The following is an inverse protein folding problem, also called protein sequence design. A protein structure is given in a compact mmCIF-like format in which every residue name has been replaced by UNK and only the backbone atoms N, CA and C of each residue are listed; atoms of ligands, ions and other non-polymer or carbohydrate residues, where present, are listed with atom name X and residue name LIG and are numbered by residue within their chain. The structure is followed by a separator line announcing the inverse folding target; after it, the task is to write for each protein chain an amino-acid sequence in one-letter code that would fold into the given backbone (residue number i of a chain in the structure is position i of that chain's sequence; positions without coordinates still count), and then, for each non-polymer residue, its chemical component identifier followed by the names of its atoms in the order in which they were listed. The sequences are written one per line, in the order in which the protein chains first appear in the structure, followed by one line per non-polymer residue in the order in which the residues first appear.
data_IF_750419706855
#
_entry.id   IF_750419706855
#
_cell.length_a   1.000
_cell.length_b   1.000
_cell.length_c   1.000
_cell.angle_alpha   90.00
_cell.angle_beta   90.00
_cell.angle_gamma   90.00
#
_symmetry.space_group_name_H-M   'P 1'
#
loop_
_entity.id
_entity.type
_entity.pdbx_description
1 polymer ?
#
# COMPACT_ATOMS: atom_id res chain seq x y z
N UNK A 1 -28.41 -32.29 44.55
CA UNK A 1 -28.03 -31.68 43.50
C UNK A 1 -26.96 -30.54 43.46
N UNK A 2 -25.37 -31.07 43.68
CA UNK A 2 -24.54 -30.66 44.40
C UNK A 2 -23.27 -30.78 43.05
N UNK A 3 -23.36 -31.38 41.93
CA UNK A 3 -22.16 -31.50 40.61
C UNK A 3 -21.98 -30.72 39.36
N UNK A 4 -23.10 -29.99 39.69
CA UNK A 4 -23.24 -28.57 38.88
C UNK A 4 -22.72 -27.26 39.13
N UNK A 5 -22.10 -27.10 40.12
CA UNK A 5 -21.57 -25.96 40.36
C UNK A 5 -20.01 -25.82 40.54
N UNK A 6 -19.10 -27.10 40.41
CA UNK A 6 -17.78 -26.82 40.87
C UNK A 6 -17.24 -26.44 38.95
N UNK A 7 -17.88 -27.91 37.85
CA UNK A 7 -17.32 -27.46 36.55
C UNK A 7 -17.60 -26.31 35.75
N UNK A 8 -18.42 -25.42 35.79
CA UNK A 8 -18.41 -23.70 35.72
C UNK A 8 -17.55 -22.87 35.79
N UNK A 9 -16.89 -23.23 37.37
CA UNK A 9 -16.35 -22.21 37.93
C UNK A 9 -14.62 -22.81 37.55
N UNK A 10 -14.69 -23.87 37.47
CA UNK A 10 -13.04 -24.21 37.06
C UNK A 10 -13.04 -24.34 35.12
N UNK A 11 -14.05 -24.11 34.70
CA UNK A 11 -13.73 -23.82 33.53
C UNK A 11 -13.36 -22.22 33.07
N UNK A 12 -14.48 -21.43 34.01
CA UNK A 12 -14.26 -20.14 34.01
C UNK A 12 -12.69 -19.16 34.81
N UNK A 13 -12.23 -20.47 35.59
CA UNK A 13 -11.33 -19.89 36.20
C UNK A 13 -9.73 -20.30 35.13
N UNK A 14 -10.01 -21.19 34.33
CA UNK A 14 -8.99 -21.77 33.42
C UNK A 14 -9.49 -20.70 31.96
N UNK A 15 -10.47 -20.19 32.09
CA UNK A 15 -10.51 -19.22 30.70
C UNK A 15 -10.10 -17.55 30.78
N UNK A 16 -9.98 -17.54 32.24
CA UNK A 16 -9.66 -16.07 33.00
C UNK A 16 -7.96 -16.38 33.05
N UNK A 17 -7.45 -17.17 33.43
CA UNK A 17 -6.21 -17.72 33.36
C UNK A 17 -5.28 -17.38 31.94
N UNK A 18 -6.27 -18.36 31.09
CA UNK A 18 -5.41 -18.13 29.69
C UNK A 18 -5.82 -16.71 28.82
N UNK A 19 -6.92 -16.14 29.59
CA UNK A 19 -6.85 -14.90 28.80
C UNK A 19 -5.80 -13.68 29.50
N UNK A 20 -5.73 -13.80 30.96
CA UNK A 20 -4.68 -13.09 31.55
C UNK A 20 -3.25 -13.64 31.37
N UNK A 21 -2.65 -14.70 31.63
CA UNK A 21 -1.62 -15.30 30.15
C UNK A 21 -0.86 -14.66 28.86
N UNK A 22 -2.42 -14.80 27.99
CA UNK A 22 -2.27 -14.17 26.62
C UNK A 22 -1.56 -12.80 27.20
N UNK A 23 -2.39 -11.81 28.03
CA UNK A 23 -2.05 -10.39 28.23
C UNK A 23 -0.82 -10.15 28.78
N UNK A 24 -0.58 -11.07 29.68
CA UNK A 24 1.07 -10.51 30.47
C UNK A 24 1.90 -11.37 29.27
N UNK A 25 2.27 -12.51 28.35
CA UNK A 25 2.91 -12.44 27.74
C UNK A 25 2.82 -11.52 26.29
N UNK A 26 1.67 -10.81 26.09
CA UNK A 26 1.60 -9.49 25.32
C UNK A 26 1.93 -8.47 26.06
N UNK A 27 1.93 -7.95 26.74
CA UNK A 27 3.07 -6.93 27.26
C UNK A 27 3.95 -7.04 27.57
N UNK A 28 4.83 -8.36 28.00
CA UNK A 28 6.03 -8.82 28.34
C UNK A 28 6.76 -8.80 27.09
N UNK A 29 5.65 -9.21 25.66
CA UNK A 29 6.57 -8.96 24.21
C UNK A 29 6.42 -7.36 23.90
N UNK A 30 6.24 -6.70 24.19
CA UNK A 30 5.79 -5.15 24.12
C UNK A 30 6.47 -4.68 24.69
N UNK A 31 7.34 -4.71 25.76
CA UNK A 31 8.20 -4.39 26.46
C UNK A 31 9.67 -4.78 26.31
N UNK A 32 9.55 -6.28 25.72
CA UNK A 32 11.27 -6.55 25.21
C UNK A 32 11.44 -5.97 23.78
N UNK A 33 10.37 -5.89 22.91
CA UNK A 33 10.70 -5.37 22.04
C UNK A 33 11.08 -3.64 21.68
N UNK A 34 11.13 -3.32 22.90
CA UNK A 34 10.94 -1.44 23.40
C UNK A 34 12.71 -1.64 24.32
N UNK A 35 13.22 -2.62 25.22
CA UNK A 35 14.28 -2.52 25.49
C UNK A 35 15.15 -3.59 24.90
N UNK A 36 15.29 -4.37 23.88
CA UNK A 36 16.75 -4.56 23.04
C UNK A 36 17.31 -3.93 21.88
N UNK A 37 17.78 -2.85 22.76
CA UNK A 37 18.90 -1.61 21.89
C UNK A 37 19.75 -1.96 22.60
N UNK A 38 20.59 -3.46 22.08
CA UNK A 38 21.95 -4.13 22.65
C UNK A 38 22.35 -3.87 21.07
N UNK A 39 23.78 -2.77 21.26
CA UNK A 39 24.56 -2.50 19.99
C UNK A 39 25.18 -3.69 20.04
N UNK A 40 25.31 -4.48 18.14
CA UNK A 40 26.01 -5.67 18.22
C UNK A 40 26.91 -4.63 16.93
N UNK A 41 28.49 -4.93 17.72
CA UNK A 41 29.08 -4.27 16.66
C UNK A 41 29.26 -5.32 15.80
N UNK A 42 29.58 -5.27 14.23
CA UNK A 42 30.06 -5.94 13.38
C UNK A 42 31.55 -5.52 12.78
N UNK A 43 32.20 -6.50 13.08
CA UNK A 43 33.65 -6.28 12.85
C UNK A 43 34.03 -6.09 11.27
N UNK A 44 34.18 -5.51 11.02
CA UNK A 44 35.02 -5.25 9.68
C UNK A 44 35.20 -6.58 9.14
N UNK A 45 34.99 -7.28 7.62
CA UNK A 45 36.04 -8.01 7.05
C UNK A 45 36.07 -7.62 5.48
N UNK A 46 36.71 -7.93 4.97
CA UNK A 46 37.24 -7.93 3.29
C UNK A 46 36.37 -6.94 2.44
N UNK A 47 36.99 -5.91 2.40
CA UNK A 47 36.95 -5.32 0.82
C UNK A 47 37.65 -6.09 -0.20
N UNK A 48 36.10 -6.86 -0.82
CA UNK A 48 36.64 -7.16 -2.29
C UNK A 48 35.84 -6.03 -3.18
N UNK A 49 37.23 -5.49 -3.71
CA UNK A 49 36.89 -4.59 -4.68
C UNK A 49 35.71 -4.85 -6.09
N UNK A 50 35.04 -4.88 -6.37
CA UNK A 50 33.69 -4.40 -7.33
C UNK A 50 35.01 -3.80 -8.02
N UNK A 51 34.56 -4.71 -9.81
CA UNK A 51 35.17 -4.17 -10.97
C UNK A 51 34.48 -3.07 -11.14
N UNK A 52 35.27 -1.39 -11.09
CA UNK A 52 34.77 -0.25 -11.64
C UNK A 52 34.62 -0.41 -13.13
N UNK A 53 33.53 -0.35 -13.44
CA UNK A 53 32.69 -0.10 -15.12
C UNK A 53 33.26 0.91 -15.20
N UNK A 54 34.01 1.74 -15.87
CA UNK A 54 34.45 3.04 -16.59
C UNK A 54 33.14 3.51 -16.92
N UNK A 55 32.41 4.87 -16.76
CA UNK A 55 31.21 5.08 -16.90
C UNK A 55 32.33 5.85 -18.22
N UNK A 56 32.11 5.57 -19.83
CA UNK A 56 32.73 6.45 -20.56
C UNK A 56 32.04 7.39 -20.48
N UNK A 57 32.84 8.58 -20.49
CA UNK A 57 32.94 10.19 -20.59
C UNK A 57 31.83 10.24 -21.81
N UNK A 58 30.76 10.56 -21.84
CA UNK A 58 30.21 10.99 -23.44
C UNK A 58 30.94 11.94 -23.86
N UNK A 59 31.79 11.66 -25.36
CA UNK A 59 32.28 12.54 -26.01
C UNK A 59 31.38 14.01 -26.40
N UNK A 60 30.98 14.59 -25.47
CA UNK A 60 30.20 16.16 -26.37
C UNK A 60 30.71 16.65 -27.11
N UNK A 61 31.08 16.29 -28.56
CA UNK A 61 31.32 16.46 -29.68
C UNK A 61 30.17 17.78 -30.09
N UNK A 62 30.83 18.75 -30.38
CA UNK A 62 29.80 20.38 -30.25
C UNK A 62 28.97 20.82 -29.37
N UNK A 63 29.15 21.98 -28.86
CA UNK A 63 27.81 22.27 -28.26
C UNK A 63 26.39 22.39 -28.25
N UNK A 64 26.11 21.37 -27.48
CA UNK A 64 24.55 21.04 -27.90
C UNK A 64 23.94 22.21 -27.38
N UNK A 65 23.36 22.99 -27.58
CA UNK A 65 22.17 24.10 -27.20
C UNK A 65 21.38 23.31 -26.36
N UNK A 66 21.10 23.41 -24.54
CA UNK A 66 20.30 22.27 -24.08
C UNK A 66 18.94 22.79 -24.79
N UNK A 67 18.20 21.75 -25.02
CA UNK A 67 16.90 21.83 -25.56
C UNK A 67 15.72 22.09 -24.50
N UNK A 68 15.18 22.86 -24.70
CA UNK A 68 14.16 23.26 -24.05
C UNK A 68 13.11 22.22 -24.01
N UNK A 69 12.34 22.17 -22.28
CA UNK A 69 11.06 21.74 -22.29
C UNK A 69 10.21 21.56 -23.81
N UNK A 70 10.01 22.95 -23.75
CA UNK A 70 9.19 23.19 -25.25
C UNK A 70 9.53 22.10 -26.48
N UNK A 71 10.72 21.73 -26.42
CA UNK A 71 11.63 21.09 -27.51
C UNK A 71 11.20 19.26 -27.58
N UNK A 72 11.14 19.13 -26.24
CA UNK A 72 10.72 17.76 -25.83
C UNK A 72 9.59 17.30 -26.87
N UNK A 73 9.99 15.69 -27.32
CA UNK A 73 8.71 14.96 -27.77
C UNK A 73 7.59 14.62 -27.04
N UNK A 74 6.48 14.55 -27.79
CA UNK A 74 5.28 14.12 -26.74
C UNK A 74 3.49 14.00 -27.17
N UNK A 75 2.86 13.88 -27.16
CA UNK A 75 1.52 13.78 -28.09
C UNK A 75 1.29 15.22 -27.51
N UNK A 76 0.16 15.85 -28.58
CA UNK A 76 -0.26 17.09 -28.43
C UNK A 76 -1.41 16.77 -27.19
N UNK A 77 -1.32 17.90 -26.54
CA UNK A 77 -2.46 17.82 -25.18
C UNK A 77 -4.34 17.42 -25.76
N UNK A 78 -4.38 17.61 -26.91
CA UNK A 78 -5.64 17.23 -27.55
C UNK A 78 -5.93 16.15 -27.77
N UNK A 79 -4.49 15.29 -28.91
CA UNK A 79 -4.89 13.66 -28.37
C UNK A 79 -4.13 13.54 -27.31
N UNK A 80 -3.98 13.92 -26.63
CA UNK A 80 -4.07 12.86 -25.06
C UNK A 80 -5.08 13.09 -24.52
N UNK A 81 -6.17 15.11 -24.30
CA UNK A 81 -7.25 13.79 -24.03
C UNK A 81 -8.23 13.60 -24.47
N UNK A 82 -8.09 13.71 -25.54
CA UNK A 82 -9.14 12.20 -26.15
C UNK A 82 -8.75 11.23 -25.84
N UNK A 83 -7.58 10.75 -25.59
CA UNK A 83 -7.10 9.46 -25.60
C UNK A 83 -7.55 8.95 -24.00
N UNK A 84 -7.62 9.87 -23.17
CA UNK A 84 -8.36 9.91 -21.96
C UNK A 84 -9.60 9.87 -21.49
N UNK A 85 -10.06 10.64 -22.27
CA UNK A 85 -11.59 11.07 -22.07
C UNK A 85 -12.90 9.94 -22.69
N UNK A 86 -12.24 9.62 -23.85
CA UNK A 86 -12.74 9.38 -25.06
C UNK A 86 -12.97 7.95 -25.45
N UNK A 87 -11.44 7.27 -25.21
CA UNK A 87 -11.28 6.11 -25.42
C UNK A 87 -10.43 5.45 -23.96
N UNK A 88 -11.03 5.82 -23.09
CA UNK A 88 -10.83 5.07 -21.94
C UNK A 88 -9.35 4.77 -21.10
N UNK A 89 -8.62 5.42 -21.55
CA UNK A 89 -7.16 5.49 -21.95
C UNK A 89 -6.65 5.08 -20.30
N UNK A 90 -7.35 5.80 -19.39
CA UNK A 90 -6.78 5.35 -18.14
C UNK A 90 -6.77 4.02 -17.45
N UNK A 91 -7.67 3.13 -18.10
CA UNK A 91 -7.65 1.71 -17.46
C UNK A 91 -6.64 1.03 -18.55
N UNK A 92 -5.86 2.06 -19.91
CA UNK A 92 -4.94 1.58 -20.63
C UNK A 92 -3.38 1.93 -20.71
N UNK A 93 -3.24 3.24 -19.67
CA UNK A 93 -1.70 4.17 -19.48
C UNK A 93 -1.35 2.86 -19.29
N UNK A 94 -0.82 1.66 -18.95
CA UNK A 94 0.35 0.92 -19.23
C UNK A 94 0.15 0.90 -20.84
N UNK A 95 -0.11 0.77 -21.23
CA UNK A 95 0.09 0.50 -23.53
C UNK A 95 0.17 1.74 -23.95
N UNK A 96 -0.14 2.73 -23.37
CA UNK A 96 -0.04 4.03 -23.73
C UNK A 96 1.14 4.55 -23.69
N UNK A 97 1.32 4.03 -22.26
CA UNK A 97 3.08 4.15 -21.81
C UNK A 97 4.37 3.41 -22.77
N UNK A 98 3.97 2.21 -23.26
CA UNK A 98 4.65 1.69 -24.34
C UNK A 98 4.58 2.46 -25.89
N UNK A 99 3.14 2.24 -25.98
CA UNK A 99 3.21 3.20 -27.73
C UNK A 99 3.82 4.68 -28.00
N UNK A 100 3.77 5.66 -26.75
CA UNK A 100 4.40 6.22 -26.25
C UNK A 100 5.70 6.27 -26.55
N UNK A 101 6.22 5.80 -25.58
CA UNK A 101 7.93 4.96 -25.55
C UNK A 101 8.80 4.77 -27.15
N UNK A 102 7.83 3.85 -28.02
CA UNK A 102 8.00 3.38 -29.40
C UNK A 102 7.95 5.30 -30.23
N UNK A 103 6.98 5.44 -30.07
CA UNK A 103 6.66 7.15 -31.32
C UNK A 103 7.71 8.10 -30.66
N UNK A 104 8.06 8.06 -29.31
CA UNK A 104 8.76 9.69 -28.61
C UNK A 104 10.29 9.17 -27.82
N UNK A 105 10.17 7.98 -28.47
CA UNK A 105 11.57 7.89 -27.18
C UNK A 105 11.23 7.54 -25.99
N UNK A 106 13.06 7.35 -25.86
CA UNK A 106 13.30 7.44 -24.17
C UNK A 106 13.03 8.19 -23.07
N UNK A 107 12.75 9.56 -23.69
CA UNK A 107 12.07 10.78 -22.50
C UNK A 107 11.32 11.69 -23.64
N UNK A 108 10.12 11.26 -22.89
CA UNK A 108 8.85 12.41 -23.72
C UNK A 108 7.78 13.01 -22.37
N UNK A 109 7.63 14.28 -22.91
CA UNK A 109 6.44 15.26 -22.04
C UNK A 109 5.07 14.70 -22.18
N UNK A 110 4.02 14.64 -21.51
CA UNK A 110 2.47 14.12 -21.96
C UNK A 110 1.70 15.21 -20.76
N UNK A 111 1.18 15.68 -20.98
CA UNK A 111 -0.32 16.14 -20.33
C UNK A 111 -1.37 16.22 -19.81
N UNK A 112 -1.79 16.05 -18.40
CA UNK A 112 -2.64 15.27 -17.91
C UNK A 112 -3.98 16.41 -17.24
N UNK A 113 -4.77 16.95 -17.99
CA UNK A 113 -5.44 18.71 -17.61
C UNK A 113 -4.38 19.07 -17.59
N UNK A 114 -4.45 19.91 -16.35
CA UNK A 114 -3.51 21.11 -16.43
C UNK A 114 -2.14 20.46 -15.62
N UNK A 115 -1.53 19.18 -15.47
CA UNK A 115 -0.02 18.57 -15.12
C UNK A 115 0.81 18.38 -16.53
N UNK A 116 1.69 18.86 -16.15
CA UNK A 116 2.41 18.48 -17.26
C UNK A 116 3.20 17.27 -16.46
N UNK A 117 3.78 16.07 -17.34
CA UNK A 117 4.44 14.99 -16.86
C UNK A 117 5.75 14.44 -18.10
N UNK A 118 6.76 14.65 -17.38
CA UNK A 118 7.82 14.22 -18.43
C UNK A 118 8.13 12.75 -17.65
N UNK A 119 7.84 11.58 -18.61
CA UNK A 119 7.91 10.35 -18.29
C UNK A 119 9.43 9.72 -18.69
N UNK A 120 10.09 8.92 -18.10
CA UNK A 120 11.42 8.70 -18.74
C UNK A 120 11.35 7.10 -18.70
N UNK A 121 11.74 6.92 -19.68
CA UNK A 121 11.56 4.98 -20.19
C UNK A 121 12.86 4.60 -20.59
N UNK A 122 14.06 4.98 -19.97
CA UNK A 122 15.48 4.50 -19.93
C UNK A 122 15.97 4.07 -19.01
N UNK A 123 16.76 3.26 -18.58
CA UNK A 123 17.27 3.00 -17.54
C UNK A 123 18.36 3.89 -17.29
N UNK A 124 19.02 4.38 -17.76
CA UNK A 124 20.41 4.89 -17.35
C UNK A 124 19.99 6.36 -16.63
N UNK A 125 19.05 7.15 -17.16
CA UNK A 125 17.94 8.14 -17.26
C UNK A 125 17.06 7.82 -15.99
N UNK A 126 16.40 6.60 -15.75
CA UNK A 126 16.58 6.79 -14.27
C UNK A 126 16.89 6.47 -13.10
N UNK A 127 17.96 6.30 -13.50
CA UNK A 127 19.31 6.04 -12.54
C UNK A 127 19.87 7.38 -12.37
N UNK A 128 19.59 8.10 -13.54
CA UNK A 128 20.32 9.95 -13.01
C UNK A 128 18.85 10.51 -12.32
N UNK A 129 17.65 10.45 -12.61
CA UNK A 129 16.73 11.26 -12.25
C UNK A 129 16.79 10.33 -9.82
N UNK A 130 17.12 9.42 -10.36
CA UNK A 130 16.96 8.37 -8.76
C UNK A 130 18.19 9.23 -7.99
N UNK A 131 19.53 9.10 -8.81
CA UNK A 131 20.74 9.99 -8.07
C UNK A 131 20.42 11.43 -7.83
N UNK A 132 19.67 12.28 -8.22
CA UNK A 132 19.68 13.55 -8.32
C UNK A 132 18.34 13.67 -7.11
N UNK A 133 17.98 12.89 -6.65
CA UNK A 133 16.97 12.95 -5.92
C UNK A 133 17.27 13.59 -4.32
N UNK A 134 16.45 14.52 -3.80
CA UNK A 134 16.86 15.13 -2.53
C UNK A 134 16.15 14.63 -1.62
N UNK A 135 16.73 14.87 -0.40
CA UNK A 135 16.01 14.43 1.13
C UNK A 135 14.96 13.95 1.58
N UNK A 136 14.00 14.80 0.91
CA UNK A 136 12.55 14.52 1.07
C UNK A 136 11.84 14.31 -0.17
N UNK A 137 11.45 13.62 -0.79
CA UNK A 137 11.15 13.41 -2.42
C UNK A 137 10.02 13.32 -2.37
N UNK A 138 9.07 14.67 -3.14
CA UNK A 138 7.67 14.61 -3.90
C UNK A 138 7.01 13.90 -4.65
N UNK A 139 6.27 13.05 -4.65
CA UNK A 139 5.47 12.57 -5.62
C UNK A 139 4.25 13.05 -6.29
N UNK A 140 3.98 12.63 -7.28
CA UNK A 140 2.76 12.86 -7.48
C UNK A 140 1.31 14.01 -7.10
N UNK A 141 0.95 15.28 -7.48
CA UNK A 141 -0.17 15.44 -6.36
C UNK A 141 -1.03 14.74 -5.86
N UNK A 142 -1.55 14.74 -4.70
CA UNK A 142 -2.12 14.02 -4.10
C UNK A 142 -3.24 14.87 -3.33
N UNK A 143 -3.74 15.84 -4.18
CA UNK A 143 -4.65 16.98 -3.95
C UNK A 143 -6.10 16.41 -2.71
N UNK A 144 -6.61 15.12 -3.59
CA UNK A 144 -7.93 15.14 -3.33
C UNK A 144 -7.73 14.33 -2.07
N UNK A 145 -7.17 13.44 -1.66
CA UNK A 145 -6.69 13.11 -0.84
C UNK A 145 -6.22 13.49 0.83
N UNK A 146 -5.55 14.39 0.19
CA UNK A 146 -5.58 16.12 1.02
C UNK A 146 -6.56 16.48 1.50
N UNK A 147 -7.25 16.63 0.27
CA UNK A 147 -9.16 17.45 0.80
C UNK A 147 -10.03 16.80 1.48
N UNK A 148 -9.56 15.39 1.14
CA UNK A 148 -10.78 14.85 2.33
C UNK A 148 -10.34 14.84 3.35
N UNK A 149 -9.00 14.51 4.07
CA UNK A 149 -8.77 14.55 4.93
C UNK A 149 -8.77 15.60 5.85
N UNK A 150 -8.26 17.08 5.30
CA UNK A 150 -8.34 18.57 5.73
C UNK A 150 -10.06 18.61 5.68
N UNK A 151 -10.97 18.26 4.89
CA UNK A 151 -12.61 18.32 5.44
C UNK A 151 -13.12 17.23 6.65
N UNK A 152 -12.33 16.41 6.99
CA UNK A 152 -12.93 15.21 8.00
C UNK A 152 -11.61 15.69 9.60
N UNK A 153 -10.86 16.87 9.25
CA UNK A 153 -9.64 16.95 10.14
C UNK A 153 -8.75 15.27 10.44
N UNK A 154 -8.70 14.56 9.66
CA UNK A 154 -7.52 14.11 9.64
C UNK A 154 -6.22 14.24 9.61
N UNK A 155 -5.51 13.90 10.23
CA UNK A 155 -3.98 13.78 10.15
C UNK A 155 -3.32 12.87 8.68
N UNK A 156 -2.39 13.38 7.65
CA UNK A 156 -1.61 12.73 7.17
C UNK A 156 -1.36 11.53 6.53
N UNK A 157 -1.02 10.71 6.37
CA UNK A 157 -0.31 9.64 6.12
C UNK A 157 0.52 9.50 5.38
N UNK A 158 2.13 8.39 5.57
CA UNK A 158 2.86 8.57 4.78
C UNK A 158 2.76 8.82 3.45
N UNK A 159 2.11 7.91 2.76
CA UNK A 159 1.79 8.50 1.45
C UNK A 159 1.36 9.71 1.01
N UNK A 160 1.01 11.04 2.11
CA UNK A 160 0.10 12.12 1.75
C UNK A 160 0.97 12.75 2.09
N UNK A 161 2.06 13.07 2.89
CA UNK A 161 2.75 13.51 3.91
C UNK A 161 3.64 13.94 3.04
N UNK A 162 4.72 15.50 3.33
CA UNK A 162 5.22 16.03 2.20
C UNK A 162 6.69 16.91 2.82
N UNK A 163 7.91 17.03 2.30
CA UNK A 163 8.94 17.21 3.50
C UNK A 163 9.10 17.20 4.48
N UNK A 164 9.71 17.43 5.70
CA UNK A 164 9.96 17.10 6.75
C UNK A 164 8.92 16.50 7.40
N UNK A 165 7.80 16.80 7.34
CA UNK A 165 6.49 15.66 8.00
C UNK A 165 6.89 14.31 7.47
N UNK A 166 6.78 14.09 6.15
CA UNK A 166 7.12 13.16 5.51
C UNK A 166 8.49 12.31 6.05
N UNK A 167 9.63 13.19 6.19
CA UNK A 167 11.10 12.41 7.04
C UNK A 167 10.39 12.47 8.10
N UNK A 168 10.16 12.82 8.86
CA UNK A 168 9.95 11.93 10.38
C UNK A 168 9.18 11.09 10.34
N UNK A 169 7.59 11.00 9.74
CA UNK A 169 7.20 9.83 9.59
C UNK A 169 8.27 8.39 9.52
N UNK A 170 8.59 8.78 7.79
CA UNK A 170 9.44 8.03 7.42
C UNK A 170 10.33 7.48 8.12
N UNK A 171 10.99 7.95 8.93
CA UNK A 171 12.11 7.77 10.21
C UNK A 171 11.97 7.27 11.01
N UNK A 172 11.08 7.11 11.46
CA UNK A 172 10.60 6.36 12.81
C UNK A 172 9.75 4.99 12.18
N UNK A 173 8.97 5.04 11.11
CA UNK A 173 8.51 3.68 10.42
C UNK A 173 9.71 3.08 10.15
N UNK A 174 10.68 3.20 9.25
CA UNK A 174 11.31 2.34 8.38
C UNK A 174 12.07 1.72 10.11
N UNK A 175 12.45 1.96 11.26
CA UNK A 175 12.74 0.98 12.28
C UNK A 175 12.13 0.41 12.07
N UNK A 176 10.88 -0.17 12.34
CA UNK A 176 9.83 -0.86 12.65
C UNK A 176 9.66 -1.87 11.71
N UNK A 177 9.40 -1.31 10.18
CA UNK A 177 8.78 -2.45 8.67
C UNK A 177 9.90 -2.44 7.97
N UNK A 178 11.55 -1.98 8.28
CA UNK A 178 12.15 -2.57 7.06
C UNK A 178 13.49 -2.76 7.67
N UNK A 179 13.74 -2.89 9.16
CA UNK A 179 14.81 -3.78 9.77
C UNK A 179 14.42 -5.25 9.61
N UNK A 180 15.55 -6.02 8.91
CA UNK A 180 15.25 -7.44 8.83
C UNK A 180 14.59 -7.96 10.28
N UNK A 181 15.54 -8.31 11.68
CA UNK A 181 15.40 -8.28 12.84
C UNK A 181 13.90 -7.88 13.42
N UNK A 182 13.89 -6.60 12.90
CA UNK A 182 12.24 -6.76 13.52
C UNK A 182 11.03 -7.27 12.91
N UNK A 183 11.21 -6.95 11.31
CA UNK A 183 10.46 -7.79 10.70
C UNK A 183 10.34 -9.49 10.90
N UNK A 184 11.18 -10.17 11.49
CA UNK A 184 11.42 -11.60 11.70
C UNK A 184 10.48 -11.51 13.11
N UNK A 185 9.99 -10.90 13.83
CA UNK A 185 8.84 -11.28 14.84
C UNK A 185 7.94 -11.64 14.76
N UNK A 186 7.70 -10.92 13.46
CA UNK A 186 5.93 -11.48 12.89
C UNK A 186 5.64 -12.44 12.03
N UNK A 187 7.18 -13.29 12.04
CA UNK A 187 6.97 -14.46 11.04
C UNK A 187 6.05 -15.51 11.64
N UNK A 188 6.06 -15.96 13.16
CA UNK A 188 5.47 -16.85 13.08
C UNK A 188 3.89 -16.53 13.41
N UNK A 189 3.22 -15.16 13.06
CA UNK A 189 2.03 -14.70 13.00
C UNK A 189 1.32 -14.91 11.70
N UNK A 190 2.71 -14.16 10.35
CA UNK A 190 2.48 -14.66 9.07
C UNK A 190 2.12 -16.25 8.61
N UNK A 191 2.74 -16.99 9.68
CA UNK A 191 2.99 -18.89 8.98
C UNK A 191 1.53 -18.96 9.60
N UNK A 192 1.02 -18.62 10.79
CA UNK A 192 -0.64 -19.17 11.01
C UNK A 192 -0.93 -18.61 10.22
N UNK A 193 -0.55 -17.41 9.63
CA UNK A 193 -1.57 -16.97 8.46
C UNK A 193 -1.65 -17.67 7.20
N UNK A 194 -0.64 -17.94 7.23
CA UNK A 194 -0.20 -19.35 5.52
C UNK A 194 -0.65 -20.84 6.37
N UNK A 195 -0.70 -20.68 7.02
CA UNK A 195 -1.62 -22.44 7.58
C UNK A 195 -2.63 -22.48 7.61
N UNK A 196 -3.66 -21.12 7.44
CA UNK A 196 -4.70 -21.36 7.61
C UNK A 196 -5.58 -20.84 5.83
N UNK A 197 -4.11 -20.04 5.29
CA UNK A 197 -4.45 -20.05 3.75
C UNK A 197 -4.46 -21.69 3.32
N UNK A 198 -3.49 -22.76 3.72
CA UNK A 198 -3.23 -23.89 3.14
C UNK A 198 -4.88 -24.82 3.48
N UNK A 199 -5.24 -24.64 4.61
CA UNK A 199 -6.64 -25.28 5.02
C UNK A 199 -7.57 -24.62 3.90
N UNK A 200 -7.52 -23.72 3.92
CA UNK A 200 -8.31 -22.92 3.00
C UNK A 200 -8.49 -23.37 1.64
N UNK A 201 -7.72 -23.58 0.96
CA UNK A 201 -7.38 -23.91 -0.45
C UNK A 201 -8.02 -25.28 -0.64
N UNK A 202 -7.66 -26.20 0.74
CA UNK A 202 -8.09 -27.65 0.47
C UNK A 202 -9.32 -27.98 0.50
N UNK A 203 -10.08 -27.38 1.56
CA UNK A 203 -11.42 -27.02 1.60
C UNK A 203 -11.96 -27.02 0.15
N UNK A 204 -11.60 -25.56 -0.62
CA UNK A 204 -12.12 -25.19 -1.82
C UNK A 204 -12.14 -26.22 -2.70
N UNK A 205 -10.93 -26.75 -2.75
CA UNK A 205 -10.51 -28.10 -3.90
C UNK A 205 -11.77 -29.30 -3.53
N UNK A 206 -11.49 -29.10 -2.21
CA UNK A 206 -13.21 -30.65 -2.07
C UNK A 206 -14.44 -30.21 -2.41
N UNK A 207 -14.42 -28.94 -2.64
CA UNK A 207 -16.19 -28.40 -2.83
C UNK A 207 -16.45 -28.14 -4.52
N UNK A 208 -14.76 -28.44 -5.00
CA UNK A 208 -14.97 -28.08 -6.69
C UNK A 208 -15.16 -29.83 -7.18
N UNK A 209 -15.47 -30.05 -8.63
CA UNK A 209 -16.23 -31.38 -9.42
C UNK A 209 -15.18 -32.33 -9.65
N UNK A 210 -13.82 -31.12 -10.01
CA UNK A 210 -12.54 -31.90 -10.22
C UNK A 210 -11.61 -32.52 -9.00
N UNK A 211 -12.21 -31.76 -7.80
CA UNK A 211 -11.26 -31.62 -6.48
C UNK A 211 -9.62 -31.44 -6.12
N UNK A 212 -9.25 -30.18 -7.48
CA UNK A 212 -7.97 -29.95 -7.57
C UNK A 212 -7.76 -28.84 -7.97
N UNK A 213 -8.62 -28.05 -8.20
CA UNK A 213 -8.93 -26.70 -8.80
C UNK A 213 -9.39 -25.79 -7.35
N UNK A 214 -9.19 -24.19 -7.58
CA UNK A 214 -9.75 -23.37 -6.91
C UNK A 214 -10.51 -22.33 -8.07
N UNK A 215 -12.20 -21.99 -7.78
CA UNK A 215 -12.15 -21.02 -9.32
C UNK A 215 -11.92 -19.34 -9.17
N UNK A 216 -11.91 -18.87 -7.61
CA UNK A 216 -11.48 -17.45 -7.88
C UNK A 216 -10.69 -17.56 -6.64
N UNK A 217 -9.32 -17.86 -7.11
CA UNK A 217 -7.86 -17.65 -6.72
C UNK A 217 -8.01 -16.05 -6.11
N UNK A 218 -8.12 -14.98 -7.31
CA UNK A 218 -8.03 -13.72 -6.69
C UNK A 218 -8.81 -13.01 -5.31
N UNK A 219 -10.12 -13.40 -5.28
CA UNK A 219 -10.87 -13.04 -4.08
C UNK A 219 -9.95 -13.93 -3.01
N UNK A 220 -9.36 -15.30 -2.93
CA UNK A 220 -8.61 -15.84 -2.12
C UNK A 220 -7.42 -15.41 -1.37
N UNK A 221 -6.41 -14.84 -2.65
CA UNK A 221 -5.03 -14.21 -2.46
C UNK A 221 -5.66 -12.56 -1.93
N UNK A 222 -6.76 -11.72 -2.18
CA UNK A 222 -7.00 -10.74 -1.62
C UNK A 222 -7.17 -11.10 0.19
N UNK A 223 -8.51 -11.79 0.69
CA UNK A 223 -8.51 -12.19 1.56
C UNK A 223 -7.58 -12.70 2.69
N UNK A 224 -6.53 -13.40 1.95
CA UNK A 224 -4.88 -13.93 2.48
C UNK A 224 -3.77 -12.58 2.58
N UNK A 225 -4.16 -11.56 1.87
CA UNK A 225 -3.47 -10.76 1.85
C UNK A 225 -4.25 -9.40 3.27
N UNK A 226 -5.19 -9.33 3.15
CA UNK A 226 -5.89 -8.79 4.06
C UNK A 226 -5.46 -9.22 5.39
N UNK A 227 -5.42 -10.59 5.83
CA UNK A 227 -5.48 -11.31 6.99
C UNK A 227 -4.40 -11.31 7.63
N UNK A 228 -3.06 -11.21 6.67
CA UNK A 228 -1.80 -11.21 6.67
C UNK A 228 -1.61 -9.44 7.35
N UNK A 229 -1.77 -8.75 6.18
CA UNK A 229 -1.80 -7.01 6.60
C UNK A 229 -1.56 -7.11 8.17
N UNK A 230 -3.77 -7.56 8.75
CA UNK A 230 -4.13 -7.00 9.63
C UNK A 230 -3.31 -7.98 10.84
N UNK A 231 -2.69 -9.03 10.54
CA UNK A 231 -2.06 -9.99 11.70
C UNK A 231 -0.92 -8.87 11.98
N UNK A 232 0.16 -8.60 11.49
CA UNK A 232 1.40 -7.57 11.68
C UNK A 232 0.66 -5.92 12.02
N UNK A 233 -0.06 -5.50 11.53
CA UNK A 233 -0.84 -3.71 11.80
C UNK A 233 -1.34 -3.65 13.28
N UNK A 234 -2.46 -4.88 12.84
CA UNK A 234 -3.24 -4.95 14.33
C UNK A 234 -3.32 -5.87 14.97
N UNK A 235 -2.55 -7.03 15.01
CA UNK A 235 -2.12 -8.06 15.82
C UNK A 235 -3.35 -9.03 16.41
N UNK A 236 -4.34 -8.15 15.39
CA UNK A 236 -5.39 -9.53 15.33
C UNK A 236 -5.74 -10.19 14.25
N UNK A 237 -6.60 -11.59 14.32
CA UNK A 237 -7.29 -12.45 13.13
C UNK A 237 -8.62 -11.69 12.91
N UNK A 238 -8.34 -11.12 11.29
CA UNK A 238 -10.09 -10.91 11.10
C UNK A 238 -10.60 -11.88 10.57
N UNK A 239 -10.63 -13.29 10.53
CA UNK A 239 -11.18 -14.64 9.86
C UNK A 239 -11.38 -14.15 8.59
N UNK A 240 -10.84 -13.66 7.88
CA UNK A 240 -10.79 -13.39 6.16
C UNK A 240 -10.73 -14.47 5.32
N UNK A 241 -10.31 -15.52 6.11
CA UNK A 241 -9.50 -17.05 5.56
C UNK A 241 -10.78 -18.31 5.98
N UNK A 242 -12.03 -17.95 6.91
CA UNK A 242 -12.43 -18.62 8.05
C UNK A 242 -13.73 -18.95 6.98
N UNK A 243 -14.45 -20.16 7.03
CA UNK A 243 -15.63 -20.56 5.75
C UNK A 243 -16.92 -19.52 6.42
N UNK A 244 -16.76 -18.82 7.32
CA UNK A 244 -17.88 -17.97 7.64
C UNK A 244 -17.45 -16.65 8.03
N UNK A 245 -17.16 -15.78 7.17
CA UNK A 245 -16.66 -14.32 7.42
C UNK A 245 -17.42 -13.27 8.26
N UNK A 246 -17.16 -13.17 9.00
CA UNK A 246 -16.93 -12.08 10.45
C UNK A 246 -17.82 -11.00 9.69
N UNK A 247 -19.42 -10.28 10.00
CA UNK A 247 -19.89 -9.43 9.13
C UNK A 247 -19.01 -8.49 8.96
N UNK A 248 -18.89 -7.68 10.31
CA UNK A 248 -17.57 -6.43 10.13
C UNK A 248 -16.01 -6.56 9.33
N UNK A 249 -15.52 -7.83 9.00
CA UNK A 249 -14.46 -8.03 7.88
C UNK A 249 -15.13 -7.99 6.78
N UNK A 250 -16.15 -8.32 6.22
CA UNK A 250 -17.23 -8.78 5.34
C UNK A 250 -17.59 -6.83 4.69
N UNK A 251 -17.81 -6.26 5.35
CA UNK A 251 -17.90 -4.84 5.57
C UNK A 251 -16.95 -4.23 4.72
N UNK A 252 -15.81 -4.52 5.98
CA UNK A 252 -14.35 -3.52 5.50
C UNK A 252 -13.99 -4.40 3.75
N UNK A 253 -14.24 -5.56 3.27
CA UNK A 253 -13.88 -6.03 2.30
C UNK A 253 -14.82 -4.98 1.46
N UNK A 254 -16.01 -5.31 1.90
CA UNK A 254 -17.05 -4.16 0.62
C UNK A 254 -16.45 -3.13 0.30
N UNK A 255 -15.70 -2.22 1.82
CA UNK A 255 -15.55 -0.68 1.26
C UNK A 255 -14.18 -0.59 0.58
N UNK A 256 -13.08 -1.88 0.91
CA UNK A 256 -12.11 -1.57 0.41
C UNK A 256 -12.11 -1.75 -1.63
N UNK A 257 -12.89 -2.78 -1.81
CA UNK A 257 -13.50 -3.30 -3.29
C UNK A 257 -14.07 -1.83 -3.57
N UNK A 258 -15.07 -1.52 -2.98
CA UNK A 258 -15.83 -0.07 -3.32
C UNK A 258 -14.26 1.23 -3.58
N UNK A 259 -13.47 1.08 -2.86
CA UNK A 259 -12.36 2.16 -2.89
C UNK A 259 -11.30 1.75 -4.07
N UNK A 260 -10.95 0.86 -4.26
CA UNK A 260 -10.66 0.45 -5.39
C UNK A 260 -11.01 0.30 -6.72
N UNK A 261 -12.71 0.22 -7.13
CA UNK A 261 -13.38 0.67 -8.25
C UNK A 261 -13.31 1.75 -8.29
N UNK A 262 -14.07 2.56 -7.33
CA UNK A 262 -13.72 4.01 -7.54
C UNK A 262 -12.52 4.78 -7.41
N UNK A 263 -11.28 4.45 -7.18
CA UNK A 263 -10.36 4.66 -7.79
C UNK A 263 -10.27 4.99 -9.46
N UNK A 264 -10.27 4.55 -10.00
CA UNK A 264 -10.66 5.13 -11.74
C UNK A 264 -11.62 5.85 -11.74
N UNK A 265 -12.58 5.99 -10.85
CA UNK A 265 -13.35 7.31 -11.32
C UNK A 265 -12.90 8.51 -10.25
N UNK A 266 -11.92 8.66 -9.05
CA UNK A 266 -11.10 9.63 -8.65
C UNK A 266 -9.69 9.86 -9.61
N UNK A 267 -9.39 8.86 -10.41
CA UNK A 267 -8.37 9.18 -11.42
C UNK A 267 -8.52 10.70 -12.14
N UNK A 268 -10.15 10.26 -12.67
CA UNK A 268 -11.23 11.15 -13.14
C UNK A 268 -12.00 11.98 -12.72
N UNK A 269 -11.77 11.96 -11.48
CA UNK A 269 -12.62 13.30 -10.64
C UNK A 269 -11.77 14.22 -10.18
N UNK A 270 -10.74 13.66 -10.21
CA UNK A 270 -9.09 14.37 -9.41
C UNK A 270 -9.19 15.38 -10.94
N UNK A 271 -9.29 15.14 -12.06
CA UNK A 271 -8.64 15.59 -13.36
C UNK A 271 -10.06 16.81 -13.33
N UNK A 272 -10.88 16.61 -13.23
CA UNK A 272 -12.41 17.47 -13.07
C UNK A 272 -11.97 18.31 -12.38
N UNK A 273 -12.41 19.84 -12.71
CA UNK A 273 -12.29 21.10 -11.93
C UNK A 273 -13.49 20.67 -10.79
N UNK A 274 -12.81 21.56 -9.52
CA UNK A 274 -13.50 21.58 -8.28
C UNK A 274 -14.95 22.32 -8.67
N UNK A 275 -14.99 23.41 -9.76
CA UNK A 275 -16.38 23.88 -10.08
C UNK A 275 -17.17 23.01 -10.45
N UNK A 276 -17.21 21.79 -11.24
CA UNK A 276 -17.84 21.07 -11.90
C UNK A 276 -18.54 19.78 -10.97
N UNK A 277 -18.30 19.75 -9.43
CA UNK A 277 -18.87 18.98 -8.24
C UNK A 277 -19.71 19.17 -8.17
N UNK A 278 -20.56 20.72 -8.27
CA UNK A 278 -22.01 20.61 -8.13
C UNK A 278 -22.96 20.15 -8.75
N UNK A 279 -22.80 20.00 -10.10
CA UNK A 279 -22.93 19.17 -11.01
C UNK A 279 -22.82 17.80 -10.91
N UNK A 280 -21.90 16.94 -10.90
CA UNK A 280 -21.70 15.60 -10.64
C UNK A 280 -20.92 15.52 -9.49
N UNK A 281 -22.02 15.58 -8.41
CA UNK A 281 -21.75 15.32 -6.90
C UNK A 281 -20.74 13.64 -6.57
N UNK A 282 -21.41 12.82 -7.63
CA UNK A 282 -21.32 11.24 -6.77
C UNK A 282 -20.02 10.69 -7.22
N UNK A 283 -19.18 11.37 -8.02
CA UNK A 283 -17.79 10.86 -7.98
C UNK A 283 -17.03 10.63 -6.45
N UNK A 284 -17.47 12.20 -6.30
CA UNK A 284 -16.98 12.84 -5.08
C UNK A 284 -17.51 12.33 -3.58
N UNK A 285 -18.87 12.40 -3.72
CA UNK A 285 -19.19 11.97 -2.66
C UNK A 285 -18.91 9.79 -2.35
N UNK A 286 -18.99 9.40 -3.60
CA UNK A 286 -18.01 7.88 -3.79
C UNK A 286 -17.17 7.64 -2.60
N UNK A 287 -16.43 8.97 -3.41
CA UNK A 287 -15.11 9.13 -2.62
C UNK A 287 -15.00 9.25 -1.57
N UNK A 288 -15.82 10.30 -0.66
CA UNK A 288 -15.71 10.15 0.32
C UNK A 288 -16.41 9.48 1.25
N UNK A 289 -17.41 8.35 0.77
CA UNK A 289 -18.10 7.10 1.75
C UNK A 289 -17.01 5.71 1.44
N UNK A 290 -16.28 5.84 0.93
CA UNK A 290 -15.25 4.24 0.77
C UNK A 290 -14.38 5.01 1.93
N UNK A 291 -13.66 6.37 1.51
CA UNK A 291 -12.66 6.70 2.31
C UNK A 291 -13.02 6.77 4.22
N UNK A 292 -14.41 7.38 4.32
CA UNK A 292 -15.04 6.92 5.89
C UNK A 292 -15.26 5.69 6.12
N UNK A 293 -15.21 4.59 5.49
CA UNK A 293 -15.56 3.42 5.89
C UNK A 293 -14.05 2.76 6.19
N UNK A 294 -12.70 3.38 5.51
CA UNK A 294 -11.59 2.68 5.87
C UNK A 294 -11.47 2.97 6.82
N UNK A 295 -11.58 4.35 7.12
CA UNK A 295 -11.32 5.10 8.41
C UNK A 295 -11.62 4.78 9.58
N UNK A 296 -12.98 4.23 9.64
CA UNK A 296 -13.70 3.85 10.97
C UNK A 296 -13.56 2.72 10.96
N UNK A 297 -13.15 1.64 10.09
CA UNK A 297 -12.48 0.01 10.18
C UNK A 297 -11.16 0.09 11.06
N UNK A 298 -9.76 1.14 10.35
CA UNK A 298 -8.93 1.19 11.11
C UNK A 298 -8.81 1.67 12.32
N UNK A 299 -9.56 3.10 12.77
CA UNK A 299 -9.87 3.15 13.75
C UNK A 299 -10.40 1.84 15.01
N UNK A 300 -11.33 1.80 14.73
CA UNK A 300 -11.66 0.47 15.47
C UNK A 300 -10.95 -0.78 16.18
N UNK A 301 -9.52 -0.97 15.26
CA UNK A 301 -8.73 -1.83 15.19
C UNK A 301 -7.28 -1.51 16.12
N UNK A 302 -7.23 -0.31 15.62
CA UNK A 302 -5.81 1.10 16.38
C UNK A 302 -6.59 1.36 17.74
N UNK A 303 -7.82 0.89 18.15
CA UNK A 303 -7.68 1.76 19.32
C UNK A 303 -8.09 0.40 20.26
N UNK A 304 -8.89 -0.46 19.77
CA UNK A 304 -8.62 -2.08 20.55
C UNK A 304 -7.16 -2.35 21.04
N UNK A 305 -6.48 -2.60 19.93
CA UNK A 305 -4.87 -2.58 20.44
C UNK A 305 -4.06 -1.30 21.96
N UNK A 306 -5.05 -0.21 21.71
CA UNK A 306 -4.21 0.99 22.11
C UNK A 306 -4.98 0.48 23.86
N UNK A 307 -6.08 0.08 23.70
CA UNK A 307 -6.86 -0.45 25.37
C UNK A 307 -6.40 -1.47 25.52
#
# INVERSE_FOLDING_TARGET
MPILNQFTTVCWKNFQGDRLNKQLSFILRSLHKSSSSETCGISAAGEEAMPERLITPVNFDKKATIKTLEEMPGPSTVSNLVEFFWRDGFSRIHKIQMEHRKLYGKIFKSRFGPQLVVSVADRDLVAEVLRAEGVAPQRANMESWQEYRDMRGRSTGLISAEGDKWLKMRSVLRQLIMRPSDVAEFSDDVNNVVDDLIKRVRILCAQEPDRATVSNVNDLFFKYAMEGVAAILYECRLGCLENKIPQETQDYINALHLMFSSFKTTMYAGAIPKWLRPIIPKPWEEFCLSWDGLFNFSRIHIDKRLT
#
